data_IF_020382780129
#
_entry.id   IF_020382780129
#
_cell.length_a   1.000
_cell.length_b   1.000
_cell.length_c   1.000
_cell.angle_alpha   90.00
_cell.angle_beta   90.00
_cell.angle_gamma   90.00
#
_symmetry.space_group_name_H-M   'P 1'
#
loop_
_entity.id
_entity.type
_entity.pdbx_description
1 polymer ?
#
# COMPACT_ATOMS: atom_id res chain seq x y z
N UNK A 1 28.39 26.52 -16.74
CA UNK A 1 29.71 25.60 -16.34
C UNK A 1 29.17 24.31 -16.26
N UNK A 2 28.79 23.66 -17.45
CA UNK A 2 29.62 22.41 -18.19
C UNK A 2 29.26 21.06 -17.17
N UNK A 3 28.85 19.62 -17.67
CA UNK A 3 28.87 19.13 -18.78
C UNK A 3 28.66 17.85 -18.98
N UNK A 4 27.81 17.12 -19.16
CA UNK A 4 28.45 15.79 -19.84
C UNK A 4 27.62 14.91 -20.39
N UNK A 5 27.35 15.40 -22.11
CA UNK A 5 27.22 14.23 -22.82
C UNK A 5 28.19 13.20 -23.84
N UNK A 6 27.38 12.28 -24.11
CA UNK A 6 27.86 11.39 -25.53
C UNK A 6 28.53 9.83 -24.35
N UNK A 7 28.48 9.14 -24.63
CA UNK A 7 27.68 8.07 -25.64
C UNK A 7 27.72 6.77 -25.90
N UNK A 8 27.15 6.01 -26.93
CA UNK A 8 27.00 4.96 -27.28
C UNK A 8 27.59 3.79 -26.82
N UNK A 9 27.10 2.70 -27.23
CA UNK A 9 27.18 1.46 -28.05
C UNK A 9 27.89 0.32 -27.44
N UNK A 10 27.65 -1.11 -26.77
CA UNK A 10 27.89 -1.92 -26.85
C UNK A 10 27.15 -3.24 -26.66
N UNK A 11 27.01 -3.93 -27.31
CA UNK A 11 26.37 -5.42 -27.49
C UNK A 11 27.25 -6.05 -27.73
N UNK A 12 26.35 -7.58 -27.16
CA UNK A 12 27.40 -8.45 -26.16
C UNK A 12 28.29 -9.87 -27.21
N UNK A 13 29.67 -9.98 -26.23
CA UNK A 13 30.27 -11.11 -26.38
C UNK A 13 31.55 -10.99 -26.07
N UNK A 14 32.25 -11.85 -25.34
CA UNK A 14 33.13 -13.07 -25.06
C UNK A 14 33.91 -12.50 -24.09
N UNK A 15 34.11 -13.27 -22.93
CA UNK A 15 34.97 -13.65 -21.62
C UNK A 15 36.37 -14.30 -22.77
N UNK A 16 37.34 -13.94 -22.13
CA UNK A 16 37.69 -15.10 -21.10
C UNK A 16 38.85 -15.07 -20.03
N UNK A 17 38.64 -16.55 -19.50
CA UNK A 17 39.63 -16.95 -18.63
C UNK A 17 40.21 -16.53 -17.36
N UNK A 18 39.64 -17.50 -16.09
CA UNK A 18 40.94 -18.06 -15.47
C UNK A 18 41.95 -16.92 -14.39
N UNK A 19 41.29 -16.49 -13.69
CA UNK A 19 42.68 -16.24 -12.00
C UNK A 19 41.82 -16.18 -11.21
N UNK A 20 42.79 -17.54 -10.17
CA UNK A 20 42.70 -17.82 -8.71
C UNK A 20 42.19 -16.69 -7.78
N UNK A 21 40.87 -16.52 -7.28
CA UNK A 21 40.58 -15.74 -6.11
C UNK A 21 41.06 -15.84 -4.93
N UNK A 22 42.30 -15.75 -4.79
CA UNK A 22 42.81 -15.41 -3.12
C UNK A 22 42.02 -14.90 -2.40
N UNK A 23 41.20 -15.20 -1.15
CA UNK A 23 40.55 -14.45 0.08
C UNK A 23 41.72 -13.95 0.82
N UNK A 24 41.46 -12.34 0.48
CA UNK A 24 41.54 -11.55 1.38
C UNK A 24 40.36 -11.19 1.96
N UNK A 25 40.23 -11.36 3.16
CA UNK A 25 39.54 -10.96 4.37
C UNK A 25 39.96 -10.00 4.94
N UNK A 26 39.38 -8.98 4.67
CA UNK A 26 39.56 -7.94 5.60
C UNK A 26 39.16 -7.67 6.84
N UNK A 27 39.64 -8.40 7.89
CA UNK A 27 38.76 -7.86 9.25
C UNK A 27 37.74 -6.74 9.58
N UNK A 28 36.59 -7.35 8.89
CA UNK A 28 35.21 -6.61 9.49
C UNK A 28 34.90 -6.40 10.80
N UNK A 29 35.22 -5.13 11.41
CA UNK A 29 34.52 -5.38 13.07
C UNK A 29 33.46 -6.24 13.25
N UNK A 30 32.88 -6.52 14.69
CA UNK A 30 31.59 -7.00 14.55
C UNK A 30 30.68 -6.02 14.10
N UNK A 31 29.66 -7.07 13.36
CA UNK A 31 28.59 -6.05 13.64
C UNK A 31 27.34 -5.93 14.67
N UNK A 32 27.20 -4.98 15.25
CA UNK A 32 26.56 -4.99 16.54
C UNK A 32 25.40 -6.12 16.73
N UNK A 33 25.29 -7.04 17.52
CA UNK A 33 24.50 -8.26 17.11
C UNK A 33 22.72 -7.64 17.06
N UNK A 34 22.60 -6.28 17.79
CA UNK A 34 21.26 -5.71 17.35
C UNK A 34 21.67 -3.93 17.71
N UNK A 35 21.47 -3.11 15.98
CA UNK A 35 21.13 -2.12 17.15
C UNK A 35 20.32 -2.01 18.18
N UNK A 36 20.37 -1.38 19.29
CA UNK A 36 18.98 -1.46 20.15
C UNK A 36 19.20 0.23 20.45
N UNK A 37 18.59 0.27 19.31
CA UNK A 37 17.39 2.15 18.91
C UNK A 37 16.89 2.46 20.71
N UNK A 38 16.39 1.61 21.54
CA UNK A 38 15.75 1.95 22.52
C UNK A 38 16.40 2.89 23.73
N UNK A 39 17.84 2.46 23.82
CA UNK A 39 18.42 3.57 24.53
C UNK A 39 18.46 4.70 23.95
N UNK A 40 18.98 5.02 23.02
CA UNK A 40 19.27 6.10 21.95
C UNK A 40 17.94 7.00 21.63
N UNK A 41 16.41 6.14 21.51
CA UNK A 41 15.08 6.66 21.56
C UNK A 41 15.21 7.01 23.29
N UNK A 42 15.59 6.67 23.94
CA UNK A 42 15.05 6.81 25.60
C UNK A 42 15.99 8.57 25.87
N UNK A 43 17.40 8.35 25.44
CA UNK A 43 18.14 9.49 25.68
C UNK A 43 17.74 10.75 25.21
N UNK A 44 17.45 10.52 23.62
CA UNK A 44 17.03 11.98 22.96
C UNK A 44 15.52 12.30 22.73
N UNK A 45 14.80 11.08 22.71
CA UNK A 45 13.43 11.36 22.81
C UNK A 45 12.36 11.65 23.95
N UNK A 46 12.80 10.57 25.07
CA UNK A 46 12.12 10.59 26.14
C UNK A 46 11.81 11.56 26.91
N UNK A 47 12.81 12.36 26.48
CA UNK A 47 13.04 14.16 27.37
C UNK A 47 12.77 15.66 27.05
N UNK A 48 12.85 14.92 25.34
CA UNK A 48 12.74 16.05 24.54
C UNK A 48 11.58 16.83 24.98
N UNK A 49 11.29 18.23 24.81
CA UNK A 49 9.89 18.78 24.93
C UNK A 49 9.17 18.76 23.60
N UNK A 50 7.69 19.13 24.09
CA UNK A 50 7.05 18.39 22.62
C UNK A 50 7.21 19.08 21.24
N UNK A 51 7.36 20.36 21.16
CA UNK A 51 8.16 20.86 20.34
C UNK A 51 9.63 20.32 19.35
N UNK A 52 10.45 19.83 20.34
CA UNK A 52 11.91 19.10 20.06
C UNK A 52 11.12 17.87 19.37
N UNK A 53 10.59 17.35 20.22
CA UNK A 53 9.95 15.99 19.35
C UNK A 53 9.30 15.86 17.93
N UNK A 54 8.48 17.05 18.18
CA UNK A 54 7.74 17.34 16.79
C UNK A 54 8.82 17.36 15.51
N UNK A 55 10.01 18.25 15.97
CA UNK A 55 11.29 18.48 15.11
C UNK A 55 11.76 17.23 14.37
N UNK A 56 11.96 16.46 15.41
CA UNK A 56 13.05 14.94 14.98
C UNK A 56 11.55 14.08 14.39
N UNK A 57 10.72 13.89 15.09
CA UNK A 57 9.44 12.92 14.89
C UNK A 57 8.66 13.08 13.81
N UNK A 58 8.59 14.63 13.47
CA UNK A 58 7.31 15.27 12.65
C UNK A 58 5.98 15.27 13.79
N UNK A 59 4.93 15.04 13.43
CA UNK A 59 3.76 15.42 14.09
C UNK A 59 3.80 13.84 14.31
N UNK A 60 3.73 13.99 15.79
CA UNK A 60 2.66 12.95 16.60
C UNK A 60 1.59 12.61 16.38
N UNK A 61 0.86 12.13 15.35
CA UNK A 61 -0.49 11.80 15.05
C UNK A 61 -1.05 11.86 13.91
N UNK A 62 -2.17 11.03 13.34
CA UNK A 62 -2.68 10.93 12.33
C UNK A 62 -2.83 12.10 11.35
N UNK A 63 -2.54 12.81 10.41
CA UNK A 63 -2.69 13.88 9.29
C UNK A 63 -3.59 13.83 9.28
N UNK A 64 -4.26 15.14 8.94
CA UNK A 64 -6.13 15.36 8.75
C UNK A 64 -6.32 15.07 7.16
N UNK A 65 -6.08 14.22 6.30
CA UNK A 65 -6.70 13.99 5.51
C UNK A 65 -8.36 14.16 5.31
N UNK A 66 -8.50 14.90 4.36
CA UNK A 66 -10.37 14.76 4.23
C UNK A 66 -10.31 13.60 3.68
N UNK A 67 -11.12 12.80 4.06
CA UNK A 67 -11.82 11.33 3.20
C UNK A 67 -13.78 11.65 2.79
N UNK A 68 -13.70 10.72 1.89
CA UNK A 68 -14.72 10.69 1.71
C UNK A 68 -15.28 9.46 1.10
N UNK A 69 -16.37 8.57 1.33
CA UNK A 69 -16.88 7.43 0.22
C UNK A 69 -17.30 7.92 -1.02
N UNK A 70 -17.14 7.80 -2.13
CA UNK A 70 -17.44 8.07 -2.70
C UNK A 70 -18.55 6.66 -3.58
N UNK A 71 -18.40 6.08 -3.36
CA UNK A 71 -19.35 5.03 -3.85
C UNK A 71 -19.27 3.52 -2.75
N UNK A 72 -20.34 2.69 -2.47
CA UNK A 72 -20.13 1.40 -1.95
C UNK A 72 -21.41 0.76 -2.47
N UNK A 73 -20.67 -0.48 -3.21
CA UNK A 73 -22.50 -0.87 -3.83
C UNK A 73 -22.27 -2.29 -2.52
N UNK A 74 -23.49 -3.11 -2.78
CA UNK A 74 -23.75 -4.01 -2.02
C UNK A 74 -23.35 -5.36 -2.61
N UNK A 75 -23.24 -6.24 -1.28
CA UNK A 75 -23.16 -7.67 -1.80
C UNK A 75 -24.46 -8.39 -1.56
N UNK A 76 -24.58 -9.43 -2.06
CA UNK A 76 -25.76 -10.68 -1.52
C UNK A 76 -24.84 -11.57 -0.90
N UNK A 77 -25.19 -11.75 0.51
CA UNK A 77 -24.53 -12.53 1.21
C UNK A 77 -23.88 -13.89 0.55
N UNK A 78 -22.65 -13.27 0.62
CA UNK A 78 -21.74 -15.05 0.81
C UNK A 78 -21.78 -16.12 1.95
N UNK A 79 -22.20 -17.20 2.04
CA UNK A 79 -21.85 -18.29 3.05
C UNK A 79 -20.73 -18.53 3.04
N UNK A 80 -19.78 -18.14 4.07
CA UNK A 80 -18.64 -18.51 4.47
C UNK A 80 -17.61 -17.31 4.84
N UNK A 81 -16.14 -17.74 4.89
CA UNK A 81 -15.25 -16.82 5.23
C UNK A 81 -15.53 -15.62 4.23
N UNK A 82 -15.05 -14.45 4.23
CA UNK A 82 -15.31 -13.80 2.57
C UNK A 82 -13.71 -12.86 2.95
N UNK A 83 -13.34 -12.65 1.71
CA UNK A 83 -11.79 -11.97 1.34
C UNK A 83 -11.92 -10.94 1.10
N UNK A 84 -11.30 -9.70 1.21
CA UNK A 84 -11.30 -8.56 0.61
C UNK A 84 -9.92 -8.00 0.19
N UNK A 85 -9.98 -7.71 -1.20
CA UNK A 85 -8.92 -7.37 -1.96
C UNK A 85 -8.58 -5.58 -1.53
N UNK A 86 -7.63 -4.97 -0.86
CA UNK A 86 -7.21 -4.22 -0.16
C UNK A 86 -5.91 -3.34 -0.73
N UNK A 87 -6.38 -2.07 -1.70
CA UNK A 87 -5.64 -1.48 -2.58
C UNK A 87 -5.45 0.09 -2.58
N UNK A 88 -5.00 0.53 -3.21
CA UNK A 88 -5.01 1.92 -3.14
C UNK A 88 -4.07 2.61 -4.27
N UNK A 89 -4.23 4.07 -4.96
CA UNK A 89 -3.79 4.34 -5.67
C UNK A 89 -3.94 5.93 -6.11
N UNK A 90 -2.86 6.84 -7.16
CA UNK A 90 -3.31 8.02 -7.63
C UNK A 90 -4.10 7.72 -8.93
N UNK A 91 -4.78 9.04 -9.53
CA UNK A 91 -5.50 9.20 -10.44
C UNK A 91 -5.21 8.37 -11.75
N UNK A 92 -3.49 8.52 -12.47
CA UNK A 92 -2.99 7.92 -13.10
C UNK A 92 -3.17 6.44 -13.68
N UNK A 93 -3.26 5.58 -12.20
CA UNK A 93 -3.22 4.49 -12.04
C UNK A 93 -4.49 3.70 -12.01
N UNK A 94 -5.87 4.32 -12.33
CA UNK A 94 -7.16 4.33 -12.46
C UNK A 94 -7.60 2.99 -13.18
N UNK A 95 -7.20 2.47 -15.06
CA UNK A 95 -6.89 1.74 -15.00
C UNK A 95 -6.76 0.22 -14.52
N UNK A 96 -5.44 0.70 -13.63
CA UNK A 96 -4.68 -0.66 -13.12
C UNK A 96 -6.20 -1.22 -11.98
N UNK A 97 -6.36 -0.43 -10.92
CA UNK A 97 -7.78 -0.47 -10.24
C UNK A 97 -8.78 -0.91 -11.31
N UNK A 98 -9.22 -0.83 -12.32
CA UNK A 98 -10.19 -0.89 -13.28
C UNK A 98 -9.80 -2.44 -13.42
N UNK A 99 -8.81 -2.89 -13.76
CA UNK A 99 -8.78 -4.27 -14.05
C UNK A 99 -8.62 -5.41 -13.00
N UNK A 100 -8.30 -4.75 -11.46
CA UNK A 100 -8.31 -5.50 -10.54
C UNK A 100 -9.86 -5.59 -9.78
N UNK A 101 -10.94 -4.46 -10.27
CA UNK A 101 -12.21 -4.69 -9.97
C UNK A 101 -12.90 -5.91 -11.11
N UNK A 102 -12.22 -5.59 -12.15
CA UNK A 102 -12.93 -6.84 -13.28
C UNK A 102 -12.42 -8.09 -12.96
N UNK A 103 -11.32 -8.56 -12.62
CA UNK A 103 -10.31 -9.88 -12.01
C UNK A 103 -10.52 -9.77 -11.14
N UNK A 104 -10.87 -9.79 -9.76
CA UNK A 104 -11.08 -9.43 -8.24
C UNK A 104 -12.62 -10.32 -8.09
N UNK A 105 -12.64 -11.74 -7.63
CA UNK A 105 -14.00 -12.49 -7.62
C UNK A 105 -14.48 -12.09 -6.36
N UNK A 106 -13.52 -10.84 -5.14
CA UNK A 106 -14.45 -11.27 -3.55
C UNK A 106 -14.19 -9.83 -3.73
N UNK A 107 -14.63 -9.07 -2.74
CA UNK A 107 -15.02 -7.79 -1.99
C UNK A 107 -13.16 -7.09 -2.52
N UNK A 108 -13.90 -5.92 -2.82
CA UNK A 108 -12.79 -4.89 -3.14
C UNK A 108 -12.96 -3.38 -1.89
N UNK A 109 -12.11 -3.20 -1.43
CA UNK A 109 -11.59 -1.63 -0.87
C UNK A 109 -10.84 -0.95 -1.31
N UNK A 110 -10.95 -0.04 -2.30
CA UNK A 110 -10.01 0.71 -2.68
C UNK A 110 -9.81 2.11 -1.70
N UNK A 111 -8.80 3.03 -2.04
CA UNK A 111 -8.38 4.07 -1.64
C UNK A 111 -8.54 5.14 -2.75
N UNK A 112 -8.32 5.76 -3.47
CA UNK A 112 -7.88 6.60 -4.48
C UNK A 112 -7.39 8.02 -4.22
N UNK A 113 -6.16 8.40 -4.27
CA UNK A 113 -5.27 9.49 -4.01
C UNK A 113 -6.22 10.85 -4.67
N UNK A 114 -6.63 12.03 -4.51
CA UNK A 114 -6.71 13.29 -5.35
C UNK A 114 -6.10 14.38 -4.79
N UNK A 115 -4.84 14.48 -5.50
CA UNK A 115 -4.06 15.34 -5.41
C UNK A 115 -4.53 17.12 -5.64
N UNK A 116 -5.82 17.45 -5.14
CA UNK A 116 -6.29 18.44 -5.15
C UNK A 116 -7.04 18.83 -4.07
N UNK A 117 -7.50 20.13 -3.64
CA UNK A 117 -8.07 20.64 -2.36
C UNK A 117 -9.66 19.83 -2.93
N UNK A 118 -10.63 19.45 -1.97
CA UNK A 118 -12.16 18.69 -1.91
C UNK A 118 -13.12 19.40 -3.23
N UNK A 119 -12.88 21.09 -2.71
CA UNK A 119 -13.79 21.54 -3.26
C UNK A 119 -13.34 22.10 -5.38
N UNK A 120 -12.15 21.43 -5.55
CA UNK A 120 -11.31 22.23 -6.72
C UNK A 120 -12.62 21.72 -8.03
N UNK A 121 -12.41 22.66 -8.98
CA UNK A 121 -13.16 21.57 -10.33
C UNK A 121 -12.20 20.70 -10.80
N UNK A 122 -10.74 20.25 -9.89
CA UNK A 122 -9.77 18.99 -10.52
C UNK A 122 -10.86 17.98 -9.73
N UNK A 123 -10.92 18.20 -8.23
CA UNK A 123 -11.65 17.13 -7.99
C UNK A 123 -12.81 16.90 -8.15
N UNK A 124 -14.06 17.73 -8.42
CA UNK A 124 -15.07 17.39 -9.67
C UNK A 124 -14.77 17.03 -10.23
N UNK A 125 -13.71 16.65 -11.44
CA UNK A 125 -13.76 16.29 -12.57
C UNK A 125 -13.04 14.74 -12.16
N UNK A 126 -12.14 14.40 -10.85
CA UNK A 126 -11.83 13.60 -10.65
C UNK A 126 -12.94 12.88 -10.02
N UNK A 127 -13.81 12.81 -9.62
CA UNK A 127 -14.89 12.28 -9.07
C UNK A 127 -15.58 11.61 -10.18
N UNK A 128 -16.02 12.50 -11.06
CA UNK A 128 -16.64 12.00 -12.09
C UNK A 128 -16.32 10.66 -13.26
N UNK A 129 -14.42 11.29 -12.98
CA UNK A 129 -14.03 10.00 -13.75
C UNK A 129 -13.64 8.46 -13.22
N UNK A 130 -14.03 8.87 -12.09
CA UNK A 130 -13.45 7.12 -10.97
C UNK A 130 -14.82 6.96 -11.10
N UNK A 131 -15.94 7.15 -10.77
CA UNK A 131 -17.75 6.81 -10.86
C UNK A 131 -17.82 6.38 -12.41
N UNK A 132 -17.29 6.96 -13.31
CA UNK A 132 -17.71 6.17 -15.05
C UNK A 132 -16.63 5.15 -15.10
N UNK A 133 -15.16 5.11 -14.51
CA UNK A 133 -14.82 3.90 -14.37
C UNK A 133 -15.26 3.32 -13.48
N UNK A 134 -15.54 2.91 -12.53
CA UNK A 134 -16.39 1.87 -11.55
C UNK A 134 -17.40 1.75 -12.78
N UNK A 135 -18.12 2.77 -13.15
CA UNK A 135 -19.77 2.06 -13.86
C UNK A 135 -19.17 0.83 -15.10
N UNK A 136 -18.26 1.23 -15.74
CA UNK A 136 -17.80 0.51 -17.13
C UNK A 136 -17.09 -0.41 -16.92
N UNK A 137 -16.46 -0.56 -15.54
CA UNK A 137 -16.35 -1.71 -14.80
C UNK A 137 -17.48 -3.11 -14.23
N UNK A 138 -18.39 -2.26 -13.86
CA UNK A 138 -19.87 -3.01 -13.84
C UNK A 138 -20.11 -3.60 -14.59
N UNK A 139 -20.53 -2.93 -15.81
CA UNK A 139 -21.39 -3.13 -16.81
C UNK A 139 -20.43 -4.97 -17.51
N UNK A 140 -19.43 -5.15 -17.32
CA UNK A 140 -18.32 -5.59 -17.88
C UNK A 140 -18.63 -7.21 -16.94
N UNK A 141 -19.26 -7.50 -15.61
CA UNK A 141 -19.21 -8.41 -14.99
C UNK A 141 -20.86 -8.89 -14.79
N UNK A 142 -20.45 -10.56 -14.53
CA UNK A 142 -21.75 -10.58 -14.42
C UNK A 142 -22.63 -10.89 -13.31
N UNK A 143 -23.99 -10.97 -13.34
CA UNK A 143 -25.04 -10.71 -12.31
C UNK A 143 -24.39 -11.13 -11.25
N UNK A 144 -24.01 -10.28 -9.81
CA UNK A 144 -23.65 -11.20 -8.56
C UNK A 144 -22.16 -10.68 -8.50
N UNK A 145 -22.17 -9.30 -9.32
CA UNK A 145 -20.73 -8.63 -9.03
C UNK A 145 -20.42 -8.63 -7.24
N UNK A 146 -19.07 -8.58 -6.92
CA UNK A 146 -18.53 -8.26 -5.79
C UNK A 146 -18.85 -7.32 -5.77
N UNK A 147 -19.02 -6.69 -3.89
CA UNK A 147 -19.31 -5.64 -3.10
C UNK A 147 -17.68 -4.64 -3.43
N UNK A 148 -17.85 -3.40 -4.06
CA UNK A 148 -17.14 -2.72 -3.70
C UNK A 148 -17.31 -1.28 -2.90
N UNK A 149 -16.08 -0.83 -2.30
CA UNK A 149 -16.09 0.75 -1.43
C UNK A 149 -14.78 1.24 -2.19
N UNK A 150 -15.15 2.13 -2.74
CA UNK A 150 -14.00 3.29 -3.10
C UNK A 150 -13.99 4.44 -2.71
N UNK A 151 -13.31 4.91 -1.72
CA UNK A 151 -13.08 5.82 -0.53
C UNK A 151 -11.95 6.71 -1.40
N UNK A 152 -11.90 8.53 -1.09
CA UNK A 152 -11.60 9.24 -1.80
C UNK A 152 -10.49 9.89 -0.27
N UNK A 153 -9.62 10.26 -0.89
CA UNK A 153 -8.01 10.82 -0.20
C UNK A 153 -7.85 12.32 -1.16
N UNK A 154 -8.03 13.65 -0.14
CA UNK A 154 -7.98 14.42 -0.70
C UNK A 154 -6.40 14.74 -0.41
N UNK A 155 -5.99 15.97 -1.21
CA UNK A 155 -4.68 16.37 -0.61
C UNK A 155 -4.34 16.88 0.37
N UNK A 156 -3.58 16.90 1.56
CA UNK A 156 -3.40 17.50 2.85
C UNK A 156 -3.80 19.23 2.74
N UNK A 157 -5.06 20.18 3.51
CA UNK A 157 -4.68 21.38 3.35
C UNK A 157 -3.60 21.84 4.10
N UNK A 158 -3.27 23.32 3.24
CA UNK A 158 -1.90 24.07 3.08
C UNK A 158 -2.15 24.58 4.88
N UNK A 159 -3.15 24.98 5.58
CA UNK A 159 -3.28 24.81 6.75
C UNK A 159 -2.22 23.82 8.07
N UNK A 160 -2.75 22.88 7.61
CA UNK A 160 -2.16 21.11 8.03
C UNK A 160 -1.32 20.56 7.61
N UNK A 161 0.14 21.40 6.70
CA UNK A 161 1.03 21.25 6.31
C UNK A 161 1.93 22.12 7.38
N UNK A 162 2.98 20.75 7.92
CA UNK A 162 4.20 21.24 8.68
C UNK A 162 5.32 21.20 8.50
N UNK A 163 5.52 19.96 7.44
CA UNK A 163 6.78 19.68 6.93
C UNK A 163 6.91 19.54 5.30
N UNK A 164 6.73 21.05 4.35
CA UNK A 164 6.40 20.81 2.94
C UNK A 164 7.13 19.20 2.09
N UNK A 165 8.24 19.09 2.44
CA UNK A 165 9.02 18.04 2.04
C UNK A 165 8.42 16.45 2.11
N UNK A 166 7.47 16.16 3.69
CA UNK A 166 7.32 15.15 4.07
C UNK A 166 5.55 15.09 3.06
N UNK A 167 4.57 16.54 4.00
CA UNK A 167 3.57 16.29 4.25
C UNK A 167 3.09 16.33 2.36
N UNK A 168 3.30 16.74 1.73
CA UNK A 168 2.85 16.74 0.23
C UNK A 168 3.66 15.33 -0.63
N UNK A 169 4.18 14.93 0.50
CA UNK A 169 4.35 13.35 -0.48
C UNK A 169 3.04 12.50 -1.08
N UNK A 170 3.18 11.48 -1.45
CA UNK A 170 1.95 10.34 -1.65
C UNK A 170 1.42 9.68 -0.38
N UNK A 171 0.55 9.78 0.05
CA UNK A 171 0.39 9.41 1.44
C UNK A 171 -0.04 7.81 1.58
N UNK A 172 0.80 7.05 1.24
CA UNK A 172 0.38 5.75 1.37
C UNK A 172 0.10 5.08 2.49
N UNK A 173 0.13 5.56 3.25
CA UNK A 173 -0.26 4.87 5.12
C UNK A 173 -1.91 5.27 5.40
N UNK A 174 -2.05 6.69 4.64
CA UNK A 174 -3.28 6.81 5.30
C UNK A 174 -4.24 6.49 3.94
N UNK A 175 -4.12 6.31 3.06
CA UNK A 175 -4.91 5.25 1.91
C UNK A 175 -4.65 4.25 2.36
N UNK A 176 -4.00 3.42 2.18
CA UNK A 176 -4.36 2.04 3.08
C UNK A 176 -4.77 1.81 3.87
N UNK A 177 -4.64 2.77 5.14
CA UNK A 177 -5.74 2.78 6.33
C UNK A 177 -7.20 2.99 5.88
N UNK A 178 -7.49 4.25 5.06
CA UNK A 178 -8.27 4.61 4.62
C UNK A 178 -9.13 3.32 4.18
N UNK A 179 -8.24 2.36 2.82
CA UNK A 179 -9.14 1.23 2.12
C UNK A 179 -9.32 0.31 2.96
N UNK A 180 -8.43 0.58 4.43
CA UNK A 180 -8.64 -1.57 5.27
C UNK A 180 -9.76 -0.74 6.42
N UNK A 181 -10.14 0.49 6.50
CA UNK A 181 -11.27 1.08 7.46
C UNK A 181 -12.40 0.56 6.53
N UNK A 182 -13.07 0.16 5.70
CA UNK A 182 -13.88 -0.05 4.49
C UNK A 182 -13.76 -1.43 4.18
N UNK A 183 -12.69 -2.01 4.32
CA UNK A 183 -13.12 -3.49 4.38
C UNK A 183 -14.23 -4.29 5.30
N UNK A 184 -14.97 -5.33 4.46
CA UNK A 184 -16.06 -6.03 5.28
C UNK A 184 -15.38 -7.14 5.37
N UNK A 185 -14.81 -8.14 4.93
CA UNK A 185 -14.36 -9.40 4.92
C UNK A 185 -13.69 -9.52 6.48
N UNK A 186 -13.90 -10.98 6.81
CA UNK A 186 -13.10 -11.24 7.92
C UNK A 186 -11.03 -11.42 7.65
N UNK A 187 -11.27 -11.46 6.53
CA UNK A 187 -9.93 -11.45 5.78
C UNK A 187 -9.62 -9.98 4.64
N UNK A 188 -8.28 -9.93 5.12
CA UNK A 188 -8.35 -9.01 3.62
C UNK A 188 -6.87 -10.00 3.06
N UNK A 189 -6.96 -8.95 1.76
CA UNK A 189 -5.70 -9.35 0.46
C UNK A 189 -5.42 -8.26 0.52
N UNK A 190 -3.69 -7.61 0.72
CA UNK A 190 -3.70 -6.19 0.35
C UNK A 190 -2.73 -6.34 -0.41
N UNK A 191 -2.83 -5.27 -2.00
CA UNK A 191 -2.38 -5.51 -2.93
C UNK A 191 -2.10 -4.42 -3.51
N UNK A 192 -0.64 -4.28 -4.01
CA UNK A 192 -0.79 -2.89 -4.63
C UNK A 192 -1.60 -2.59 -6.35
N UNK A 193 -1.69 -1.87 -6.79
CA UNK A 193 -2.98 -1.49 -7.44
C UNK A 193 -1.84 -2.20 -9.28
N UNK A 194 -0.82 -1.85 -9.14
CA UNK A 194 0.24 -2.30 -10.12
C UNK A 194 -0.21 -4.01 -10.18
N UNK A 195 -0.36 -4.59 -9.72
CA UNK A 195 -0.79 -6.25 -9.32
C UNK A 195 -1.92 -6.62 -9.52
N UNK A 196 -2.29 -7.02 -10.82
CA UNK A 196 -3.62 -7.42 -11.42
C UNK A 196 -3.58 -9.08 -10.86
N UNK A 197 -4.21 -9.14 -9.85
CA UNK A 197 -4.40 -10.59 -9.03
C UNK A 197 -5.18 -11.85 -10.82
N UNK A 198 -4.51 -12.90 -10.86
CA UNK A 198 -5.71 -13.78 -11.66
C UNK A 198 -6.90 -14.47 -11.63
N UNK A 199 -7.79 -14.36 -12.20
CA UNK A 199 -9.27 -14.36 -11.86
C UNK A 199 -9.95 -15.63 -10.79
N UNK A 200 -8.84 -16.24 -11.05
CA UNK A 200 -8.86 -17.68 -9.56
C UNK A 200 -8.15 -17.34 -8.38
N UNK A 201 -7.62 -16.79 -8.46
CA UNK A 201 -6.76 -16.37 -7.29
C UNK A 201 -7.51 -16.47 -5.59
N UNK A 202 -8.37 -15.58 -6.11
CA UNK A 202 -9.30 -15.60 -4.82
C UNK A 202 -9.88 -16.84 -4.31
N UNK A 203 -10.99 -17.66 -5.49
CA UNK A 203 -10.90 -18.69 -5.40
C UNK A 203 -10.09 -19.96 -4.61
N UNK A 204 -8.97 -20.27 -5.09
CA UNK A 204 -7.79 -20.95 -4.42
C UNK A 204 -7.65 -20.03 -3.14
N UNK A 205 -7.32 -18.92 -2.78
CA UNK A 205 -6.81 -18.59 -1.20
C UNK A 205 -7.70 -18.78 -0.10
N UNK A 206 -9.68 -18.87 -0.97
CA UNK A 206 -10.53 -19.13 -0.52
C UNK A 206 -11.07 -20.59 -0.33
N UNK A 207 -10.24 -21.57 -1.28
CA UNK A 207 -10.28 -23.04 -1.17
C UNK A 207 -10.30 -23.89 -0.20
N UNK A 208 -11.16 -24.77 0.33
CA UNK A 208 -12.05 -25.66 1.20
C UNK A 208 -11.13 -25.36 2.36
N UNK A 209 -9.68 -25.66 2.89
CA UNK A 209 -8.77 -25.35 4.09
C UNK A 209 -8.06 -24.05 3.69
N UNK A 210 -7.52 -23.55 3.23
CA UNK A 210 -6.99 -22.75 3.17
C UNK A 210 -7.25 -21.30 3.88
N UNK A 211 -8.81 -20.53 3.68
CA UNK A 211 -9.35 -19.89 3.98
C UNK A 211 -9.89 -19.76 6.05
N UNK A 212 -9.92 -21.26 6.19
CA UNK A 212 -9.88 -21.22 7.32
C UNK A 212 -8.55 -21.96 8.29
N UNK A 213 -7.69 -21.77 8.17
CA UNK A 213 -6.18 -22.18 8.14
C UNK A 213 -6.08 -20.85 8.23
N UNK A 214 -6.12 -19.92 7.11
CA UNK A 214 -5.10 -18.73 7.58
C UNK A 214 -6.47 -17.76 8.80
N UNK A 215 -7.67 -18.01 8.95
CA UNK A 215 -8.82 -17.83 10.25
C UNK A 215 -8.25 -18.68 11.31
N UNK A 216 -7.74 -19.22 11.71
CA UNK A 216 -7.15 -20.40 12.55
C UNK A 216 -5.89 -20.34 13.17
N UNK A 217 -4.78 -19.58 12.27
CA UNK A 217 -3.46 -18.99 12.70
C UNK A 217 -3.33 -18.04 13.58
N UNK A 218 -4.81 -16.45 13.85
CA UNK A 218 -4.30 -15.95 15.08
C UNK A 218 -4.94 -16.72 16.68
N UNK A 219 -6.16 -17.70 16.53
CA UNK A 219 -6.31 -18.39 17.27
C UNK A 219 -6.05 -19.13 18.26
N UNK A 220 -4.74 -19.90 17.32
CA UNK A 220 -3.94 -21.04 17.47
C UNK A 220 -2.17 -20.19 19.19
N UNK A 221 -2.47 -19.11 19.14
CA UNK A 221 -1.57 -17.95 19.73
C UNK A 221 0.03 -18.82 20.10
N UNK A 222 0.65 -19.36 18.46
CA UNK A 222 1.72 -19.25 18.59
C UNK A 222 2.23 -17.83 18.40
N UNK A 223 2.66 -17.48 19.29
CA UNK A 223 3.60 -16.33 19.36
C UNK A 223 5.13 -16.93 18.23
N UNK A 224 5.63 -16.68 17.37
CA UNK A 224 6.52 -16.87 17.20
C UNK A 224 7.87 -17.15 17.60
N UNK A 225 8.20 -18.34 18.74
CA UNK A 225 9.47 -18.48 18.90
C UNK A 225 10.78 -18.19 18.59
N UNK A 226 11.27 -17.65 18.40
CA UNK A 226 12.65 -17.39 17.84
C UNK A 226 13.96 -18.09 17.95
N UNK A 227 13.88 -19.40 16.67
CA UNK A 227 14.42 -20.43 17.33
C UNK A 227 15.95 -20.18 16.42
N UNK A 228 16.90 -19.27 17.30
CA UNK A 228 18.40 -19.45 16.85
C UNK A 228 18.59 -20.06 16.77
N UNK A 229 19.30 -20.92 16.22
CA UNK A 229 20.13 -22.52 16.46
C UNK A 229 22.00 -22.24 16.24
#
# INVERSE_FOLDING_TARGET
VEMYAGGEDDHPGRGPHGGNWKTACPCSPPVPARLDLAEWFEEHISHAEEEARAVVLGRVGRLPYRREVLLRTGSKVREGPGMCLVTQCSLDRLDRLREQLTSWAGEVSAAVFIDAPPSSDASVAARRGIREMCFEAATKLPVGTPAWTIVLLYRLEDEHVKCDAYDRLYPVNALRNAALEHARSDLVFLLDVDFVPSRRLHDLLLGKDAGRQLLNVPSSGRMWSTNNR
#
